data_IF_674367667936
#
_entry.id   IF_674367667936
#
_cell.length_a   1.000
_cell.length_b   1.000
_cell.length_c   1.000
_cell.angle_alpha   90.00
_cell.angle_beta   90.00
_cell.angle_gamma   90.00
#
_symmetry.space_group_name_H-M   'P 1'
#
loop_
_entity.id
_entity.type
_entity.pdbx_description
1 polymer ?
#
# COMPACT_ATOMS: atom_id res chain seq x y z
N UNK A 1 -25.98 5.23 -36.18
CA UNK A 1 -24.39 4.73 -35.89
C UNK A 1 -23.92 5.11 -34.25
N UNK A 2 -24.85 6.43 -34.03
CA UNK A 2 -23.69 7.15 -32.91
C UNK A 2 -24.75 6.46 -31.39
N UNK A 3 -26.33 6.29 -31.40
CA UNK A 3 -26.59 5.69 -30.14
C UNK A 3 -26.33 4.65 -29.67
N UNK A 4 -25.64 3.34 -30.46
CA UNK A 4 -25.41 1.82 -29.91
C UNK A 4 -23.81 2.16 -29.16
N UNK A 5 -23.29 2.88 -29.78
CA UNK A 5 -21.91 3.54 -29.21
C UNK A 5 -22.23 3.98 -28.26
N UNK A 6 -23.04 5.07 -28.09
CA UNK A 6 -23.23 5.72 -26.64
C UNK A 6 -24.17 4.66 -25.38
N UNK A 7 -24.89 3.66 -26.15
CA UNK A 7 -25.44 2.21 -24.98
C UNK A 7 -24.08 1.37 -24.51
N UNK A 8 -23.38 1.15 -25.49
CA UNK A 8 -21.92 0.32 -25.16
C UNK A 8 -21.55 1.23 -24.09
N UNK A 9 -20.61 2.63 -23.98
CA UNK A 9 -20.30 3.27 -23.55
C UNK A 9 -20.92 3.07 -22.06
N UNK A 10 -21.98 3.31 -21.84
CA UNK A 10 -22.89 3.81 -20.85
C UNK A 10 -22.75 2.30 -20.03
N UNK A 11 -23.07 0.99 -20.65
CA UNK A 11 -23.07 -0.53 -20.20
C UNK A 11 -21.77 -0.96 -19.98
N UNK A 12 -20.62 -0.02 -20.78
CA UNK A 12 -19.29 -0.53 -20.15
C UNK A 12 -19.37 0.66 -18.74
N UNK A 13 -18.97 1.69 -18.38
CA UNK A 13 -19.58 2.42 -17.15
C UNK A 13 -19.66 2.06 -16.19
N UNK A 14 -21.13 1.69 -16.15
CA UNK A 14 -21.89 0.29 -15.53
C UNK A 14 -21.35 -0.72 -14.77
N UNK A 15 -20.58 -1.48 -15.38
CA UNK A 15 -20.07 -2.72 -15.49
C UNK A 15 -18.81 -2.55 -14.64
N UNK A 16 -18.01 -1.20 -14.70
CA UNK A 16 -16.67 -0.81 -14.21
C UNK A 16 -17.13 -0.47 -13.41
N UNK A 17 -17.80 0.24 -12.82
CA UNK A 17 -18.19 0.68 -11.19
C UNK A 17 -18.62 -0.36 -10.41
N UNK A 18 -19.59 -1.43 -11.25
CA UNK A 18 -19.63 -2.42 -10.44
C UNK A 18 -18.47 -3.26 -9.89
N UNK A 19 -17.58 -3.62 -10.37
CA UNK A 19 -16.32 -4.28 -10.81
C UNK A 19 -15.54 -3.78 -9.42
N UNK A 20 -15.29 -2.26 -9.56
CA UNK A 20 -14.44 -1.54 -8.58
C UNK A 20 -15.38 -1.62 -6.88
N UNK A 21 -16.83 -1.38 -7.18
CA UNK A 21 -17.52 -1.70 -5.75
C UNK A 21 -17.19 -2.78 -5.35
N UNK A 22 -17.09 -4.15 -6.02
CA UNK A 22 -17.03 -5.62 -5.36
C UNK A 22 -15.30 -5.49 -5.31
N UNK A 23 -14.62 -4.88 -5.82
CA UNK A 23 -12.84 -4.89 -5.41
C UNK A 23 -13.21 -4.48 -3.98
N UNK A 24 -13.87 -3.17 -3.82
CA UNK A 24 -13.29 -2.04 -2.74
C UNK A 24 -13.98 -2.99 -1.57
N UNK A 25 -15.45 -3.86 -1.32
CA UNK A 25 -15.52 -4.54 -0.53
C UNK A 25 -14.61 -6.11 -0.19
N UNK A 26 -14.38 -6.25 -0.97
CA UNK A 26 -12.98 -7.90 -1.21
C UNK A 26 -11.90 -7.62 -0.51
N UNK A 27 -11.27 -5.78 -1.09
CA UNK A 27 -10.62 -5.26 0.03
C UNK A 27 -10.55 -5.04 1.24
N UNK A 28 -12.26 -4.48 1.57
CA UNK A 28 -12.28 -4.36 3.31
C UNK A 28 -12.24 -5.66 4.29
N UNK A 29 -12.93 -6.32 3.80
CA UNK A 29 -13.06 -7.78 4.49
C UNK A 29 -11.26 -8.02 4.24
N UNK A 30 -10.67 -8.02 3.75
CA UNK A 30 -9.10 -8.77 3.50
C UNK A 30 -8.49 -7.78 4.71
N UNK A 31 -8.39 -6.37 4.68
CA UNK A 31 -8.05 -5.81 5.57
C UNK A 31 -9.02 -5.77 7.08
N UNK A 32 -9.74 -6.00 7.09
CA UNK A 32 -10.25 -6.70 8.46
C UNK A 32 -9.94 -7.64 8.67
N UNK A 33 -9.64 -8.82 8.30
CA UNK A 33 -9.30 -10.18 7.94
C UNK A 33 -7.76 -10.14 8.59
N UNK A 34 -6.77 -9.15 8.41
CA UNK A 34 -5.53 -8.74 8.43
C UNK A 34 -5.05 -7.93 9.57
N UNK A 35 -6.22 -6.93 10.33
CA UNK A 35 -6.54 -6.09 10.82
C UNK A 35 -5.55 -4.83 10.64
N UNK A 36 -5.91 -4.41 9.27
CA UNK A 36 -5.23 -3.06 8.63
C UNK A 36 -6.15 -2.23 8.98
N UNK A 37 -5.74 -0.94 8.77
CA UNK A 37 -6.48 -0.11 8.54
C UNK A 37 -5.34 1.27 7.71
N UNK A 38 -5.76 1.34 6.56
CA UNK A 38 -5.47 2.09 6.22
C UNK A 38 -5.42 3.81 5.94
N UNK A 39 -4.90 4.54 6.56
CA UNK A 39 -4.81 6.04 6.62
C UNK A 39 -4.52 6.76 5.89
N UNK A 40 -3.67 6.64 4.87
CA UNK A 40 -3.86 7.19 3.79
C UNK A 40 -2.75 6.52 2.36
N UNK A 41 -3.30 6.58 1.20
CA UNK A 41 -2.23 6.24 0.02
C UNK A 41 -2.73 6.11 -1.43
N UNK A 42 -1.68 6.65 -1.89
CA UNK A 42 -1.44 7.04 -3.30
C UNK A 42 -1.05 6.15 -4.17
N UNK A 43 -1.17 4.49 -3.50
CA UNK A 43 -0.50 3.49 -4.09
C UNK A 43 -1.56 2.54 -4.50
N UNK A 44 -1.53 1.42 -5.52
CA UNK A 44 -2.28 0.66 -6.40
C UNK A 44 -2.74 -0.66 -5.36
N UNK A 45 -4.20 -1.24 -5.63
CA UNK A 45 -4.50 -1.64 -4.31
C UNK A 45 -4.03 -3.33 -4.15
N UNK A 46 -2.90 -3.46 -5.70
CA UNK A 46 -2.19 -4.61 -5.47
C UNK A 46 -0.72 -4.84 -4.69
N UNK A 47 -0.55 -3.48 -4.99
CA UNK A 47 0.33 -2.91 -3.76
C UNK A 47 0.88 -2.97 -2.50
N UNK A 48 -0.60 -2.77 -2.08
CA UNK A 48 -0.93 -2.06 -1.02
C UNK A 48 -1.20 -3.37 -0.38
N UNK A 49 -1.89 -4.52 -0.74
CA UNK A 49 -2.02 -5.77 -0.11
C UNK A 49 -0.64 -6.51 0.06
N UNK A 50 0.89 -5.94 -0.99
CA UNK A 50 1.68 -6.72 -0.60
C UNK A 50 2.47 -6.31 0.52
N UNK A 51 2.27 -5.15 0.87
CA UNK A 51 2.93 -4.31 2.16
C UNK A 51 2.49 -4.96 3.09
N UNK A 52 0.91 -5.12 3.01
CA UNK A 52 0.05 -5.83 4.40
C UNK A 52 0.49 -6.70 4.36
N UNK A 53 0.66 -7.62 3.96
CA UNK A 53 1.52 -9.40 3.78
C UNK A 53 1.81 -9.06 3.74
N UNK A 54 3.29 -8.47 3.77
CA UNK A 54 4.75 -8.83 4.59
C UNK A 54 4.78 -7.65 5.70
N UNK A 55 4.30 -7.21 6.25
CA UNK A 55 4.20 -6.30 7.18
C UNK A 55 3.48 -7.35 8.27
N UNK A 56 2.26 -8.16 7.55
CA UNK A 56 1.42 -9.24 9.01
C UNK A 56 2.57 -10.30 9.24
N UNK A 57 3.24 -10.81 8.18
CA UNK A 57 3.94 -11.78 7.71
C UNK A 57 5.33 -11.91 8.94
N UNK A 58 6.09 -10.67 9.27
CA UNK A 58 6.92 -9.74 9.67
C UNK A 58 6.78 -9.45 11.11
N UNK A 59 5.18 -9.46 11.41
CA UNK A 59 4.70 -9.09 13.16
C UNK A 59 4.28 -10.16 13.23
N UNK A 60 3.77 -11.50 12.43
CA UNK A 60 3.45 -12.90 13.13
C UNK A 60 4.96 -13.36 13.54
N UNK A 61 6.13 -12.91 12.91
CA UNK A 61 7.49 -14.04 13.65
C UNK A 61 8.20 -13.16 14.47
N UNK A 62 7.14 -12.23 14.89
CA UNK A 62 8.02 -11.35 16.48
C UNK A 62 7.25 -11.11 17.69
N UNK A 63 6.91 -12.23 18.02
CA UNK A 63 5.68 -12.61 19.13
C UNK A 63 6.31 -11.70 19.85
N UNK A 64 5.60 -11.11 20.52
CA UNK A 64 5.82 -10.13 22.20
C UNK A 64 6.07 -8.67 21.63
N UNK A 65 7.71 -8.44 21.64
CA UNK A 65 8.34 -6.59 21.92
C UNK A 65 8.17 -6.60 20.68
N UNK A 66 7.25 -5.42 19.25
CA UNK A 66 7.94 -4.89 18.58
C UNK A 66 9.18 -4.56 18.32
N UNK A 67 10.20 -5.08 16.91
CA UNK A 67 11.47 -4.90 16.43
C UNK A 67 10.69 -3.66 15.57
N UNK A 68 10.64 -2.45 15.58
CA UNK A 68 10.48 -0.93 14.37
C UNK A 68 11.73 -1.32 13.61
N UNK A 69 12.61 -1.57 14.10
CA UNK A 69 13.59 -1.21 12.90
C UNK A 69 13.88 -2.52 12.03
N UNK A 70 13.43 -3.57 12.51
CA UNK A 70 13.59 -5.27 11.45
C UNK A 70 12.06 -4.64 10.65
N UNK A 71 10.99 -4.70 10.83
CA UNK A 71 10.24 -4.74 10.47
C UNK A 71 10.17 -3.42 9.30
N UNK A 72 10.92 -2.26 9.21
CA UNK A 72 10.68 -0.94 8.50
C UNK A 72 11.94 -1.86 7.62
N UNK A 73 12.96 -2.55 8.04
CA UNK A 73 14.17 -2.91 7.08
C UNK A 73 13.64 -3.79 5.89
N UNK A 74 12.69 -4.51 6.23
CA UNK A 74 11.89 -6.04 5.79
C UNK A 74 11.42 -5.36 4.90
N UNK A 75 10.39 -4.30 5.30
CA UNK A 75 9.46 -3.58 4.22
C UNK A 75 10.13 -3.14 3.10
N UNK A 76 11.30 -1.77 3.64
CA UNK A 76 12.21 -1.27 2.80
C UNK A 76 12.41 -2.46 1.67
N UNK A 77 13.61 -3.57 2.06
CA UNK A 77 14.32 -4.25 1.34
C UNK A 77 13.36 -5.03 0.18
N UNK A 78 12.11 -5.21 1.39
CA UNK A 78 11.09 -5.98 -0.29
C UNK A 78 10.64 -5.16 -1.19
N UNK A 79 10.61 -3.92 -0.84
CA UNK A 79 10.29 -2.97 -1.95
C UNK A 79 11.34 -2.42 -2.86
N UNK A 80 11.82 -1.81 -2.40
CA UNK A 80 13.41 -1.88 -3.12
C UNK A 80 13.52 -3.12 -4.37
N UNK A 81 13.73 -4.25 -3.70
CA UNK A 81 14.22 -5.56 -4.59
C UNK A 81 13.27 -5.25 -5.58
N UNK A 82 11.97 -5.07 -5.23
CA UNK A 82 10.70 -5.73 -5.74
C UNK A 82 10.31 -4.33 -7.31
N UNK A 83 10.19 -3.78 -6.91
CA UNK A 83 10.18 -2.11 -7.24
C UNK A 83 10.89 -1.31 -7.60
N UNK A 84 12.23 -1.40 -7.45
CA UNK A 84 13.76 -0.85 -7.25
C UNK A 84 13.41 0.65 -6.48
N UNK A 85 14.53 0.81 -5.99
CA UNK A 85 14.64 1.97 -5.19
C UNK A 85 14.42 2.98 -5.77
N UNK A 86 14.30 3.64 -4.63
CA UNK A 86 14.39 3.98 -3.11
C UNK A 86 13.36 4.24 -2.27
N UNK A 87 12.97 2.90 -1.92
CA UNK A 87 12.00 2.81 -0.49
C UNK A 87 12.38 3.30 0.55
N UNK A 88 11.49 4.30 1.03
CA UNK A 88 11.58 4.69 2.48
C UNK A 88 10.35 3.30 3.55
N UNK A 89 10.71 3.45 5.10
CA UNK A 89 9.48 2.68 6.25
C UNK A 89 10.27 3.74 7.50
N UNK A 90 9.13 4.11 7.71
CA UNK A 90 9.03 4.31 9.14
C UNK A 90 7.79 3.25 9.78
N UNK A 91 8.71 3.38 10.82
CA UNK A 91 7.15 2.03 11.76
C UNK A 91 7.73 2.64 13.08
N UNK A 92 6.48 3.00 13.84
CA UNK A 92 5.96 3.22 15.66
C UNK A 92 4.83 2.88 15.94
N UNK A 93 4.81 3.11 17.21
CA UNK A 93 3.39 3.25 18.04
C UNK A 93 2.58 4.73 18.16
N UNK A 94 3.63 5.94 17.61
CA UNK A 94 3.52 7.00 17.50
C UNK A 94 4.92 7.57 16.71
N UNK A 95 4.59 8.53 15.51
CA UNK A 95 5.16 9.20 14.89
C UNK A 95 4.19 10.28 14.15
N UNK A 96 4.93 11.16 14.12
CA UNK A 96 4.90 12.87 13.12
C UNK A 96 5.82 12.83 11.63
N UNK A 97 5.44 12.69 10.19
CA UNK A 97 6.03 13.15 9.16
C UNK A 97 5.54 13.89 8.20
N UNK A 98 6.68 14.83 7.58
CA UNK A 98 6.20 15.50 6.29
C UNK A 98 7.33 15.26 5.50
N UNK A 99 6.94 14.56 4.44
CA UNK A 99 7.75 14.15 3.19
C UNK A 99 7.04 14.31 2.19
N UNK A 100 8.15 14.39 1.33
CA UNK A 100 7.80 14.42 -0.74
C UNK A 100 8.38 13.09 -0.81
N UNK A 101 7.24 12.71 -1.56
CA UNK A 101 7.36 11.35 -2.06
C UNK A 101 6.87 11.21 -4.02
N UNK A 102 7.66 9.89 -4.31
CA UNK A 102 7.30 9.70 -5.73
C UNK A 102 4.73 9.56 -6.01
N UNK A 103 4.42 9.75 -6.91
CA UNK A 103 3.33 9.17 -6.99
C UNK A 103 3.18 8.25 -7.18
N UNK A 104 2.21 7.51 -6.43
CA UNK A 104 2.03 6.11 -6.87
C UNK A 104 2.67 5.01 -5.96
N UNK A 105 3.36 5.95 -5.05
CA UNK A 105 4.23 5.14 -3.62
C UNK A 105 4.36 5.47 -2.55
N UNK A 106 3.01 5.65 -2.16
CA UNK A 106 2.93 6.31 -0.81
C UNK A 106 2.07 5.46 -0.16
N UNK A 107 1.81 4.58 0.80
CA UNK A 107 1.02 4.29 2.09
C UNK A 107 1.35 4.47 3.54
N UNK A 108 0.28 5.02 4.22
CA UNK A 108 0.02 4.93 5.95
C UNK A 108 -0.80 4.21 5.76
N UNK A 109 -0.59 3.16 6.65
CA UNK A 109 -1.42 2.18 7.24
C UNK A 109 -0.97 1.82 9.01
N UNK A 110 -2.01 1.32 9.80
CA UNK A 110 -1.28 0.70 11.02
C UNK A 110 -1.92 -0.81 10.86
N UNK A 111 -1.26 -1.72 11.14
CA UNK A 111 -1.91 -2.74 11.92
C UNK A 111 -1.72 -2.99 13.20
N UNK A 112 -2.75 -3.87 13.99
CA UNK A 112 -3.24 -2.83 15.42
C UNK A 112 -2.75 -1.74 15.80
N UNK A 113 -2.24 -1.74 16.67
CA UNK A 113 -1.13 -0.45 17.22
C UNK A 113 -0.16 0.25 16.64
N UNK A 114 0.53 -0.53 16.01
CA UNK A 114 1.49 -0.36 15.07
C UNK A 114 1.29 0.31 13.98
N UNK A 115 1.92 2.02 13.51
CA UNK A 115 1.46 2.41 12.29
C UNK A 115 3.04 2.49 11.45
N UNK A 116 2.86 2.24 10.16
CA UNK A 116 3.60 2.18 8.90
C UNK A 116 3.43 3.02 8.13
N UNK A 117 4.71 3.90 7.95
CA UNK A 117 4.63 4.79 6.62
C UNK A 117 5.59 4.18 5.53
N UNK A 118 5.39 3.53 4.38
CA UNK A 118 6.22 3.38 3.29
C UNK A 118 6.07 4.00 2.31
N UNK A 119 7.45 4.75 1.66
CA UNK A 119 7.26 6.15 0.56
C UNK A 119 8.40 5.47 -0.31
N UNK A 120 7.93 5.68 -1.66
CA UNK A 120 9.40 5.54 -2.40
C UNK A 120 9.77 7.28 -3.17
N UNK A 121 10.85 7.71 -3.04
CA UNK A 121 11.52 8.95 -3.62
C UNK A 121 11.80 9.24 -4.78
N UNK A 122 12.04 9.69 -5.46
CA UNK A 122 13.13 9.90 -6.56
C UNK A 122 14.54 9.90 -5.95
N UNK A 123 15.22 8.79 -6.60
CA UNK A 123 16.88 9.12 -6.76
C UNK A 123 17.48 9.35 -7.81
N UNK A 124 18.14 10.37 -8.19
CA UNK A 124 19.16 10.12 -9.61
C UNK A 124 19.86 9.24 -9.29
N UNK A 125 20.62 8.17 -10.10
CA UNK A 125 21.36 7.52 -10.11
C UNK A 125 22.97 8.78 -10.39
N UNK A 126 23.55 8.50 -9.43
CA UNK A 126 24.84 9.27 -9.54
C UNK A 126 26.05 8.40 -10.76
N UNK A 127 25.83 8.61 -12.13
CA UNK A 127 26.80 8.42 -12.89
C UNK A 127 28.00 7.99 -12.16
N UNK A 128 28.99 6.83 -12.05
CA UNK A 128 30.09 6.47 -11.90
C UNK A 128 30.73 6.29 -13.06
#
# INVERSE_FOLDING_TARGET
>A
MDGAELELERRSKFLNSLIQKKKAIEQQEQNEHLNVKVRASDMPLALQNKAFKCARDQLDYMPGKLDSKRLALALKKEFDSTYGPAWHCIVGTSFGSYVTHSLGGFLYFSIDKVYILLFKTAVEPLDH
#
